data_IF_790020202666
#
_entry.id   IF_790020202666
#
_cell.length_a   1.000
_cell.length_b   1.000
_cell.length_c   1.000
_cell.angle_alpha   90.00
_cell.angle_beta   90.00
_cell.angle_gamma   90.00
#
_symmetry.space_group_name_H-M   'P 1'
#
loop_
_entity.id
_entity.type
_entity.pdbx_description
1 polymer ?
#
# COMPACT_ATOMS: atom_id res chain seq x y z
N UNK A 1 18.18 -29.89 21.30
CA UNK A 1 17.85 -30.60 20.22
C UNK A 1 16.81 -31.38 19.95
N UNK A 2 16.69 -32.56 21.13
CA UNK A 2 15.32 -33.43 21.26
C UNK A 2 13.66 -32.56 21.76
N UNK A 3 14.19 -31.67 22.66
CA UNK A 3 13.11 -30.79 23.13
C UNK A 3 12.85 -29.55 22.10
N UNK A 4 13.35 -29.18 21.37
CA UNK A 4 13.14 -28.03 20.32
C UNK A 4 12.40 -28.66 19.13
N UNK A 5 12.68 -29.72 18.39
CA UNK A 5 11.96 -30.67 17.48
C UNK A 5 10.28 -31.61 18.09
N UNK A 6 10.28 -31.23 19.39
CA UNK A 6 8.91 -31.79 20.07
C UNK A 6 7.88 -30.92 19.98
N UNK A 7 8.74 -28.87 20.32
CA UNK A 7 7.41 -28.36 21.05
C UNK A 7 6.97 -27.64 19.04
N UNK A 8 8.43 -27.98 18.03
CA UNK A 8 8.10 -27.20 16.48
C UNK A 8 7.09 -29.06 16.39
N UNK A 9 7.06 -29.81 16.46
CA UNK A 9 6.10 -30.44 15.76
C UNK A 9 4.61 -30.07 17.09
N UNK A 10 4.46 -29.88 17.94
CA UNK A 10 3.29 -29.67 18.68
C UNK A 10 2.83 -28.03 18.22
N UNK A 11 3.57 -27.54 17.95
CA UNK A 11 2.93 -26.66 16.84
C UNK A 11 2.20 -26.69 15.87
N UNK A 12 3.34 -27.62 15.03
CA UNK A 12 3.14 -27.94 13.56
C UNK A 12 1.22 -28.69 14.07
N UNK A 13 0.99 -29.45 14.75
CA UNK A 13 0.21 -30.33 14.64
C UNK A 13 -1.57 -29.78 15.42
N UNK A 14 -0.97 -28.21 16.28
CA UNK A 14 -2.37 -27.46 16.32
C UNK A 14 -2.52 -26.72 15.43
N UNK A 15 -1.68 -26.42 14.40
CA UNK A 15 -2.18 -25.65 13.09
C UNK A 15 -2.83 -26.38 12.32
N UNK A 16 -1.95 -27.41 11.93
CA UNK A 16 -2.61 -28.55 10.94
C UNK A 16 -3.93 -29.07 11.74
N UNK A 17 -4.26 -29.14 12.97
CA UNK A 17 -5.50 -29.71 13.38
C UNK A 17 -6.50 -28.55 12.87
N UNK A 18 -6.76 -27.18 13.06
CA UNK A 18 -7.22 -26.07 12.69
C UNK A 18 -7.69 -26.11 11.30
N UNK A 19 -7.11 -27.05 10.45
CA UNK A 19 -7.10 -27.13 9.02
C UNK A 19 -7.86 -28.68 8.15
N UNK A 20 -8.13 -29.27 9.44
CA UNK A 20 -8.42 -31.08 9.37
C UNK A 20 -9.77 -31.20 8.22
N UNK A 21 -10.28 -29.77 8.43
CA UNK A 21 -12.03 -29.64 7.66
C UNK A 21 -13.09 -31.25 8.26
N UNK A 22 -13.39 -31.72 7.54
CA UNK A 22 -14.42 -32.99 7.87
C UNK A 22 -13.30 -34.39 8.38
N UNK A 23 -12.02 -34.13 8.18
CA UNK A 23 -11.24 -35.52 7.64
C UNK A 23 -11.21 -36.56 6.83
N UNK A 24 -11.86 -35.92 5.67
CA UNK A 24 -11.87 -36.76 4.34
C UNK A 24 -10.74 -37.04 3.70
N UNK A 25 -10.66 -38.16 3.37
CA UNK A 25 -9.09 -38.14 2.06
C UNK A 25 -9.38 -37.63 1.04
N UNK A 26 -8.66 -36.84 0.41
CA UNK A 26 -8.89 -36.37 -0.72
C UNK A 26 -9.08 -37.11 -1.96
N UNK A 27 -8.84 -36.91 -3.42
CA UNK A 27 -9.48 -37.63 -4.38
C UNK A 27 -7.85 -38.92 -4.91
N UNK A 28 -6.94 -38.65 -4.46
CA UNK A 28 -5.68 -39.06 -4.01
C UNK A 28 -5.59 -40.46 -3.29
N UNK A 29 -6.67 -40.46 -2.17
CA UNK A 29 -6.47 -41.08 -1.36
C UNK A 29 -6.03 -40.34 -0.34
N UNK A 30 -4.72 -38.84 -0.14
CA UNK A 30 -4.35 -38.12 1.11
C UNK A 30 -5.03 -37.92 1.73
N UNK A 31 -4.65 -38.00 3.45
CA UNK A 31 -4.94 -37.10 4.75
C UNK A 31 -4.37 -35.92 4.42
N UNK A 32 -4.92 -34.55 4.98
CA UNK A 32 -4.19 -33.45 5.36
C UNK A 32 -2.49 -33.65 5.69
N UNK A 33 -2.57 -34.25 6.73
CA UNK A 33 -0.63 -34.63 7.28
C UNK A 33 -0.15 -35.22 5.67
N UNK A 34 -0.37 -36.00 4.94
CA UNK A 34 0.35 -37.09 4.13
C UNK A 34 0.37 -35.89 2.98
N UNK A 35 -1.32 -35.12 2.74
CA UNK A 35 -0.49 -34.04 1.26
C UNK A 35 0.31 -32.81 2.12
N UNK A 36 0.41 -32.43 2.90
CA UNK A 36 1.32 -31.26 3.37
C UNK A 36 2.70 -31.86 3.70
N UNK A 37 3.37 -32.75 3.59
CA UNK A 37 4.32 -33.43 3.45
C UNK A 37 4.94 -33.68 2.04
N UNK A 38 4.09 -34.11 1.32
CA UNK A 38 4.45 -33.85 -0.16
C UNK A 38 3.88 -32.56 -1.26
N UNK A 39 3.46 -31.43 -0.13
CA UNK A 39 3.28 -30.24 -1.07
C UNK A 39 4.39 -29.77 -1.12
N UNK A 40 5.15 -29.35 -2.41
CA UNK A 40 6.26 -28.68 -2.90
C UNK A 40 5.36 -27.01 -2.68
N UNK A 41 5.77 -26.23 -1.65
CA UNK A 41 5.68 -24.46 -1.81
C UNK A 41 6.22 -23.51 -3.31
N UNK A 42 7.29 -24.17 -3.57
CA UNK A 42 7.64 -23.73 -4.49
C UNK A 42 7.38 -24.42 -6.48
N UNK A 43 6.48 -25.29 -6.41
CA UNK A 43 6.15 -25.50 -7.47
C UNK A 43 5.82 -24.06 -8.17
N UNK A 44 5.22 -22.92 -7.58
CA UNK A 44 4.64 -21.84 -8.42
C UNK A 44 6.12 -21.06 -8.28
N UNK A 45 6.29 -19.78 -8.91
CA UNK A 45 6.61 -18.74 -8.76
C UNK A 45 6.18 -17.92 -8.15
N UNK A 46 6.37 -17.52 -6.57
CA UNK A 46 5.63 -16.70 -5.55
C UNK A 46 6.24 -15.31 -5.86
N UNK A 47 4.81 -14.37 -6.12
CA UNK A 47 5.77 -13.05 -5.97
C UNK A 47 6.15 -12.20 -4.58
N UNK A 48 6.47 -11.42 -4.83
CA UNK A 48 7.22 -11.02 -3.26
C UNK A 48 5.57 -9.85 -3.52
N UNK A 49 5.84 -9.69 -1.78
CA UNK A 49 4.35 -8.68 -1.76
C UNK A 49 5.09 -7.46 -0.61
N UNK A 50 4.47 -6.50 -0.64
CA UNK A 50 5.22 -5.00 -1.22
C UNK A 50 3.75 -4.40 0.28
N UNK A 51 3.86 -3.07 0.69
CA UNK A 51 2.91 -2.55 1.57
C UNK A 51 3.51 -1.14 0.85
N UNK A 52 2.18 -0.06 1.10
CA UNK A 52 2.17 1.14 0.70
C UNK A 52 1.37 1.78 2.07
N UNK A 53 1.59 3.01 2.44
CA UNK A 53 0.85 3.88 3.45
C UNK A 53 0.86 5.09 2.81
N UNK A 54 -0.87 5.36 2.30
CA UNK A 54 -0.94 7.12 2.09
C UNK A 54 -1.63 7.45 3.25
N UNK A 55 -0.43 8.30 3.62
CA UNK A 55 -1.35 9.30 4.97
C UNK A 55 -1.54 10.28 4.57
N UNK A 56 -2.11 11.15 4.72
CA UNK A 56 -3.13 12.35 4.77
C UNK A 56 -3.07 13.33 5.46
N UNK A 57 -2.94 14.89 5.50
CA UNK A 57 -3.55 15.67 7.14
C UNK A 57 -4.65 16.00 5.48
N UNK A 58 -5.62 16.24 6.59
CA UNK A 58 -6.93 16.43 6.86
C UNK A 58 -7.28 17.76 7.70
N UNK A 59 -8.07 18.65 6.81
CA UNK A 59 -8.32 20.06 7.21
C UNK A 59 -10.16 20.02 7.60
N UNK A 60 -10.50 20.03 8.93
CA UNK A 60 -11.17 20.02 9.48
C UNK A 60 -12.65 20.77 8.80
N UNK A 61 -11.85 21.92 8.85
CA UNK A 61 -12.99 23.43 8.35
C UNK A 61 -13.09 23.20 7.08
N UNK A 62 -12.21 23.50 6.50
CA UNK A 62 -12.23 23.06 5.09
C UNK A 62 -13.49 21.51 4.00
N UNK A 63 -13.33 21.11 5.01
CA UNK A 63 -13.19 19.50 4.79
C UNK A 63 -13.18 18.73 3.53
N UNK A 64 -11.26 18.90 3.80
CA UNK A 64 -10.82 18.10 2.55
C UNK A 64 -9.79 17.67 3.07
N UNK A 65 -8.82 17.03 2.10
CA UNK A 65 -7.64 16.47 1.96
C UNK A 65 -6.52 17.65 1.83
N UNK A 66 -5.11 17.92 2.49
CA UNK A 66 -5.03 19.06 1.76
C UNK A 66 -3.19 18.91 2.23
N UNK A 67 -2.10 18.02 2.40
CA UNK A 67 -1.51 17.27 2.46
C UNK A 67 -1.46 15.89 2.13
N UNK A 68 -0.17 15.22 1.56
CA UNK A 68 0.13 13.75 1.68
C UNK A 68 1.66 13.92 2.23
N UNK A 69 2.27 12.80 3.15
CA UNK A 69 3.33 12.42 3.53
C UNK A 69 4.19 11.33 2.42
N UNK A 70 5.01 12.18 2.07
CA UNK A 70 5.75 11.26 1.14
C UNK A 70 7.35 10.65 1.56
N UNK A 71 8.06 9.82 1.30
CA UNK A 71 9.46 9.84 1.51
C UNK A 71 10.35 9.93 0.60
N UNK A 72 11.39 9.89 0.33
CA UNK A 72 12.28 9.97 -0.71
C UNK A 72 13.57 8.85 -0.57
N UNK A 73 12.95 8.01 -2.16
CA UNK A 73 13.72 7.05 -1.77
C UNK A 73 15.34 7.20 -1.73
N UNK A 74 16.06 6.05 -1.06
CA UNK A 74 17.17 6.14 -0.60
C UNK A 74 18.15 4.98 -1.61
N UNK A 75 17.34 3.93 -2.62
CA UNK A 75 17.71 3.03 -3.17
C UNK A 75 17.01 2.93 -4.70
N UNK A 76 17.45 2.09 -4.79
CA UNK A 76 16.99 1.20 -6.61
C UNK A 76 15.82 0.57 -6.31
N UNK A 77 15.12 0.73 -7.64
CA UNK A 77 14.65 1.53 -8.40
C UNK A 77 14.14 2.79 -8.11
N UNK A 78 14.15 3.76 -9.11
CA UNK A 78 14.04 5.56 -8.74
C UNK A 78 14.47 6.37 -7.64
N UNK A 79 15.68 5.69 -7.31
CA UNK A 79 16.70 6.75 -6.22
C UNK A 79 16.17 7.85 -6.48
N UNK A 80 16.44 8.95 -5.37
CA UNK A 80 15.91 10.38 -5.26
C UNK A 80 14.71 10.87 -5.57
N UNK A 81 13.85 9.38 -5.92
CA UNK A 81 12.30 9.94 -6.07
C UNK A 81 11.81 10.00 -4.97
N UNK A 82 10.41 10.95 -4.65
CA UNK A 82 9.40 10.79 -3.59
C UNK A 82 8.27 9.88 -4.32
N UNK A 83 8.43 8.92 -2.68
CA UNK A 83 7.47 7.80 -2.84
C UNK A 83 6.30 7.61 -1.58
N UNK A 84 5.19 6.95 -1.75
CA UNK A 84 4.81 6.90 -0.55
C UNK A 84 5.46 5.74 0.66
N UNK A 85 5.25 5.76 1.84
CA UNK A 85 6.07 5.13 2.85
C UNK A 85 5.66 4.03 2.29
N UNK A 86 6.55 3.07 2.92
CA UNK A 86 6.51 1.23 1.97
C UNK A 86 7.41 0.61 1.87
N UNK A 87 7.40 -0.87 2.08
CA UNK A 87 8.21 -1.54 1.77
C UNK A 87 7.64 -3.53 1.40
N UNK A 88 8.79 -4.16 1.86
CA UNK A 88 8.45 -5.44 1.86
C UNK A 88 7.89 -6.05 3.00
N UNK A 89 6.99 -6.85 2.59
CA UNK A 89 6.46 -7.83 3.79
C UNK A 89 7.39 -8.78 4.44
N UNK A 90 7.84 -9.26 5.22
CA UNK A 90 8.31 -10.29 5.77
C UNK A 90 7.43 -10.86 6.21
N UNK A 91 8.32 -12.91 5.69
CA UNK A 91 7.93 -14.05 5.46
C UNK A 91 6.90 -14.41 6.32
N UNK A 92 7.04 -14.04 8.09
CA UNK A 92 5.73 -14.23 9.29
C UNK A 92 5.76 -13.48 9.75
N UNK A 93 5.51 -12.02 8.69
CA UNK A 93 4.72 -10.54 9.54
C UNK A 93 2.99 -10.89 8.55
N UNK A 94 2.34 -10.40 9.27
CA UNK A 94 0.73 -9.87 8.48
C UNK A 94 1.15 -8.12 7.81
N UNK A 95 0.11 -8.26 6.92
CA UNK A 95 0.42 -7.10 6.08
C UNK A 95 0.07 -5.56 6.86
N UNK A 96 -0.71 -5.68 7.42
CA UNK A 96 -1.39 -4.55 8.16
C UNK A 96 0.15 -4.38 9.71
N UNK A 97 1.06 -5.49 9.87
CA UNK A 97 2.01 -4.94 10.95
C UNK A 97 2.88 -4.47 9.85
N UNK A 98 3.48 -4.89 8.73
CA UNK A 98 4.18 -4.49 7.68
C UNK A 98 4.06 -2.85 7.51
N UNK A 99 2.86 -2.49 7.36
CA UNK A 99 2.58 -1.33 7.05
C UNK A 99 3.13 -0.28 8.10
N UNK A 100 2.72 -0.51 9.09
CA UNK A 100 2.86 -0.27 10.13
C UNK A 100 4.51 0.28 10.86
N UNK A 101 4.90 -1.02 10.76
CA UNK A 101 6.47 -0.99 10.74
C UNK A 101 7.36 -0.13 9.87
N UNK A 102 6.74 -0.50 8.48
CA UNK A 102 7.28 0.68 7.63
C UNK A 102 6.84 2.21 7.56
N UNK A 103 6.01 2.38 7.85
CA UNK A 103 5.41 3.81 8.67
C UNK A 103 6.86 4.17 9.62
N UNK A 104 6.44 3.29 10.58
CA UNK A 104 7.44 4.25 11.74
C UNK A 104 8.84 4.03 11.43
N UNK A 105 9.72 3.25 10.69
CA UNK A 105 10.92 3.32 10.31
C UNK A 105 11.49 4.22 9.00
N UNK A 106 10.27 4.50 8.08
CA UNK A 106 10.78 5.73 7.43
C UNK A 106 10.11 6.94 7.92
N UNK A 107 8.96 7.31 8.94
CA UNK A 107 8.82 8.47 9.24
C UNK A 107 8.35 8.80 10.68
N UNK A 108 9.09 7.68 11.41
CA UNK A 108 8.52 7.73 12.65
C UNK A 108 7.37 8.03 13.57
N UNK A 109 6.26 7.56 12.36
CA UNK A 109 4.45 7.84 13.26
C UNK A 109 4.50 6.30 13.69
N UNK A 110 3.98 6.08 14.83
CA UNK A 110 3.00 5.34 15.22
C UNK A 110 1.98 5.29 15.98
N UNK A 111 1.08 4.23 16.02
CA UNK A 111 -0.51 4.27 16.44
C UNK A 111 -1.51 4.89 15.61
N UNK A 112 -1.22 4.93 14.18
CA UNK A 112 -2.18 5.92 13.29
C UNK A 112 -3.19 4.76 12.93
N UNK A 113 -4.53 5.14 13.14
CA UNK A 113 -5.05 4.08 11.96
C UNK A 113 -5.40 4.43 10.62
N UNK A 114 -5.34 3.09 10.03
CA UNK A 114 -5.41 2.99 8.74
C UNK A 114 -6.53 1.87 8.20
N UNK A 115 -7.25 2.06 6.87
CA UNK A 115 -8.00 0.99 6.36
C UNK A 115 -6.92 0.55 5.09
N UNK A 116 -7.47 -0.93 4.58
CA UNK A 116 -6.67 -1.33 3.46
C UNK A 116 -7.71 -0.45 2.39
N UNK A 117 -6.60 -0.01 1.64
CA UNK A 117 -7.64 0.65 0.78
C UNK A 117 -7.76 -0.20 -0.73
N UNK A 118 -6.56 -0.55 -1.54
CA UNK A 118 -6.39 -1.65 -2.48
C UNK A 118 -5.09 -2.20 -2.94
N UNK A 119 -5.53 -3.45 -3.64
CA UNK A 119 -3.93 -4.27 -4.11
C UNK A 119 -3.73 -3.93 -5.60
N UNK A 120 -2.78 -3.86 -5.79
CA UNK A 120 -2.49 -3.31 -6.87
C UNK A 120 -1.05 -4.47 -7.34
N UNK A 121 -1.38 -5.06 -8.76
CA UNK A 121 -0.42 -6.20 -9.01
C UNK A 121 -0.85 -6.61 -10.64
N UNK A 122 0.21 -5.18 -11.43
CA UNK A 122 -0.03 -4.98 -12.61
C UNK A 122 1.09 -5.96 -12.72
N UNK A 123 1.65 -7.00 -13.90
CA UNK A 123 3.12 -7.57 -13.58
C UNK A 123 3.67 -6.72 -14.13
N UNK A 124 3.94 -5.52 -14.80
CA UNK A 124 5.41 -5.41 -15.08
C UNK A 124 5.37 -3.94 -14.05
N UNK A 125 5.04 -3.88 -13.17
CA UNK A 125 4.42 -2.72 -12.46
C UNK A 125 6.27 -2.50 -11.49
N UNK A 126 6.72 -3.12 -11.11
CA UNK A 126 7.89 -2.85 -10.63
C UNK A 126 9.11 -4.01 -12.21
N UNK A 127 10.81 -3.48 -12.07
CA UNK A 127 11.30 -3.76 -12.96
C UNK A 127 12.49 -4.73 -12.75
N UNK A 128 12.16 -5.30 -10.94
CA UNK A 128 12.81 -5.93 -10.35
C UNK A 128 12.39 -7.88 -9.92
N UNK A 129 10.83 -7.63 -10.22
CA UNK A 129 10.10 -8.97 -10.10
C UNK A 129 8.89 -9.00 -9.98
N UNK A 130 8.10 -9.56 -9.88
CA UNK A 130 6.45 -10.03 -9.87
C UNK A 130 6.48 -9.50 -8.36
N UNK A 131 5.79 -7.76 -8.18
CA UNK A 131 5.63 -7.71 -6.67
C UNK A 131 4.01 -6.99 -7.16
N UNK A 132 3.18 -7.61 -5.81
CA UNK A 132 2.30 -7.50 -5.53
C UNK A 132 2.04 -6.38 -4.29
N UNK A 133 1.90 -4.75 -4.26
CA UNK A 133 1.83 -4.44 -3.18
C UNK A 133 -0.42 -4.64 -2.73
N UNK A 134 -0.36 -3.98 -1.31
CA UNK A 134 -1.03 -3.76 -0.65
C UNK A 134 -1.11 -1.96 -0.11
N UNK A 135 -2.04 -0.93 -1.02
CA UNK A 135 -2.31 -0.14 -0.06
C UNK A 135 -3.45 -0.02 0.86
N UNK A 136 -3.03 1.01 2.05
CA UNK A 136 -3.52 1.25 2.98
C UNK A 136 -3.76 2.77 3.10
N UNK A 137 -4.21 2.92 3.76
CA UNK A 137 -5.16 4.56 3.72
C UNK A 137 -5.19 5.24 5.42
N UNK A 138 -4.73 6.28 5.45
CA UNK A 138 -4.75 6.80 6.72
C UNK A 138 -5.14 8.19 6.64
N UNK A 139 -6.22 9.17 7.33
CA UNK A 139 -6.11 10.42 7.48
C UNK A 139 -5.71 10.73 9.14
N UNK A 140 -4.94 11.79 9.18
CA UNK A 140 -4.89 12.81 10.16
C UNK A 140 -5.18 14.16 10.24
N UNK A 141 -5.83 14.44 11.12
CA UNK A 141 -6.18 15.88 11.26
C UNK A 141 -4.63 16.95 11.33
N UNK A 142 -4.83 17.59 10.52
CA UNK A 142 -3.95 18.68 10.32
C UNK A 142 -3.30 19.51 11.07
N UNK A 143 -4.11 19.60 12.44
CA UNK A 143 -3.42 20.26 13.53
C UNK A 143 -3.67 19.25 15.02
N UNK A 144 -2.83 18.31 14.48
CA UNK A 144 -2.14 17.20 15.05
C UNK A 144 -0.68 16.66 14.62
N UNK A 145 -0.77 17.14 12.81
CA UNK A 145 0.88 17.03 12.10
C UNK A 145 1.99 17.99 13.26
N UNK A 146 2.30 16.88 13.91
CA UNK A 146 3.75 17.43 15.05
C UNK A 146 4.82 17.91 13.79
N UNK A 147 5.66 18.77 14.02
CA UNK A 147 7.00 19.34 13.39
C UNK A 147 7.70 18.18 13.33
N UNK A 148 7.34 17.19 14.17
CA UNK A 148 8.19 15.76 14.17
C UNK A 148 8.65 14.91 13.49
N UNK A 149 7.40 14.78 12.31
CA UNK A 149 7.58 13.85 11.21
C UNK A 149 8.67 14.45 10.41
N UNK A 150 9.41 15.34 10.81
CA UNK A 150 10.78 15.54 9.64
C UNK A 150 12.16 15.72 10.15
N UNK A 151 11.93 15.88 11.51
CA UNK A 151 13.08 15.89 11.90
C UNK A 151 14.02 15.12 12.71
N UNK A 152 13.83 13.57 12.72
CA UNK A 152 14.77 12.56 12.80
C UNK A 152 14.56 11.48 11.39
N UNK A 153 13.85 11.53 10.20
CA UNK A 153 13.58 11.65 9.50
C UNK A 153 14.06 11.61 7.98
N UNK A 154 15.64 11.98 7.85
CA UNK A 154 16.20 13.06 6.83
C UNK A 154 15.56 12.82 5.62
N UNK A 155 14.62 11.86 4.81
CA UNK A 155 14.06 12.11 3.81
C UNK A 155 12.47 11.93 3.85
N UNK A 156 12.18 11.76 4.58
CA UNK A 156 10.49 12.31 4.68
C UNK A 156 10.09 13.57 5.10
N UNK A 157 8.36 14.13 4.53
CA UNK A 157 7.92 15.04 4.40
C UNK A 157 6.62 14.82 4.11
N UNK A 158 6.33 16.39 4.24
CA UNK A 158 4.45 16.39 3.68
C UNK A 158 4.30 17.29 2.58
N UNK A 159 3.46 16.95 1.79
CA UNK A 159 3.72 17.46 0.92
C UNK A 159 2.12 17.98 0.21
N UNK A 160 2.11 19.27 0.38
CA UNK A 160 0.43 20.38 -0.39
C UNK A 160 0.09 19.33 -1.22
N UNK A 161 -0.88 19.42 -0.96
CA UNK A 161 -1.84 19.02 -2.35
C UNK A 161 -2.61 19.87 -3.04
N UNK A 162 -2.77 20.81 -4.73
CA UNK A 162 -3.12 21.09 -5.51
C UNK A 162 -3.51 20.16 -6.41
N UNK A 163 -4.95 20.17 -6.15
CA UNK A 163 -5.71 19.46 -7.41
C UNK A 163 -6.83 20.50 -8.40
N UNK A 164 -6.39 20.73 -9.37
CA UNK A 164 -6.83 21.57 -10.83
C UNK A 164 -7.74 21.04 -11.43
N UNK A 165 -9.07 20.87 -11.61
CA UNK A 165 -9.41 20.34 -12.63
C UNK A 165 -9.59 20.83 -14.41
N UNK A 166 -8.89 20.17 -15.24
CA UNK A 166 -8.16 20.96 -16.51
C UNK A 166 -9.63 20.45 -17.42
N UNK A 167 -10.15 19.34 -17.04
CA UNK A 167 -11.69 19.45 -18.60
C UNK A 167 -12.32 18.13 -18.02
N UNK A 168 -13.50 18.21 -18.56
CA UNK A 168 -14.79 17.08 -17.80
C UNK A 168 -15.21 16.78 -19.36
N UNK A 169 -15.41 16.01 -19.24
CA UNK A 169 -16.39 14.94 -20.73
C UNK A 169 -17.57 14.49 -20.06
N UNK A 170 -19.05 14.28 -20.17
CA UNK A 170 -19.93 13.94 -19.69
C UNK A 170 -19.88 12.58 -21.06
N UNK A 171 -20.04 11.35 -20.68
CA UNK A 171 -20.38 10.43 -22.33
C UNK A 171 -21.92 9.55 -22.08
N UNK A 172 -22.27 9.62 -23.33
CA UNK A 172 -23.97 9.43 -23.65
C UNK A 172 -23.98 8.21 -22.67
N UNK A 173 -23.18 7.10 -22.55
CA UNK A 173 -23.70 6.31 -21.36
C UNK A 173 -23.76 7.24 -19.83
N UNK A 174 -23.69 8.41 -19.57
CA UNK A 174 -23.76 9.18 -18.39
C UNK A 174 -22.07 8.79 -17.12
N UNK A 175 -21.32 8.21 -18.47
CA UNK A 175 -19.81 8.25 -17.75
C UNK A 175 -19.47 9.28 -17.63
N UNK A 176 -18.32 9.75 -16.84
CA UNK A 176 -17.48 10.83 -16.13
C UNK A 176 -16.37 10.68 -16.75
N UNK A 177 -15.68 10.76 -17.40
CA UNK A 177 -14.18 11.68 -17.55
C UNK A 177 -13.71 12.97 -16.86
N UNK A 178 -12.36 13.25 -16.05
CA UNK A 178 -12.07 14.01 -15.63
C UNK A 178 -10.73 14.26 -16.01
N UNK A 179 -9.96 15.13 -16.48
CA UNK A 179 -8.39 15.33 -16.69
C UNK A 179 -8.43 16.38 -15.26
N UNK A 180 -7.37 15.96 -14.72
CA UNK A 180 -6.75 17.33 -13.04
C UNK A 180 -5.28 17.21 -13.53
N UNK A 181 -5.01 18.35 -13.16
CA UNK A 181 -3.44 18.63 -13.26
C UNK A 181 -3.57 18.70 -11.22
N UNK A 182 -2.31 17.39 -10.96
CA UNK A 182 -2.20 17.27 -9.47
C UNK A 182 -0.75 18.21 -9.40
N UNK A 183 -0.57 19.06 -8.35
CA UNK A 183 0.95 19.29 -8.21
C UNK A 183 1.02 19.19 -6.47
N UNK A 184 2.24 18.56 -5.84
CA UNK A 184 2.31 18.02 -4.76
C UNK A 184 3.83 19.22 -4.48
N UNK A 185 3.89 19.78 -3.41
CA UNK A 185 4.66 20.97 -3.03
C UNK A 185 5.27 20.72 -1.99
N UNK A 186 6.72 20.53 -1.78
CA UNK A 186 7.32 20.93 0.29
C UNK A 186 8.11 22.34 -0.21
N UNK A 187 7.82 23.15 0.54
CA UNK A 187 8.60 24.70 0.31
C UNK A 187 9.90 24.23 0.93
N UNK A 188 9.70 23.44 2.10
CA UNK A 188 11.04 23.41 2.88
C UNK A 188 12.44 22.74 2.29
N UNK A 189 11.58 21.69 1.48
CA UNK A 189 12.93 21.04 0.71
C UNK A 189 12.92 21.73 -0.47
N UNK A 190 12.35 22.78 -1.16
CA UNK A 190 12.14 23.20 -2.40
C UNK A 190 12.20 22.12 -3.18
N UNK A 191 10.51 21.39 -3.43
CA UNK A 191 10.35 20.30 -4.29
C UNK A 191 8.93 20.84 -4.57
N UNK A 192 8.94 20.89 -5.64
CA UNK A 192 7.77 20.69 -6.68
C UNK A 192 7.15 19.65 -7.85
N UNK A 193 6.97 18.75 -8.26
CA UNK A 193 6.41 18.11 -9.41
C UNK A 193 4.90 18.21 -9.17
N UNK A 194 4.57 18.09 -10.42
CA UNK A 194 3.09 18.05 -11.08
C UNK A 194 2.77 17.26 -12.09
N UNK A 195 2.06 16.24 -12.08
CA UNK A 195 1.38 15.20 -13.10
C UNK A 195 -0.04 15.76 -13.64
N UNK A 196 -0.76 15.00 -14.83
CA UNK A 196 -2.09 14.97 -14.92
C UNK A 196 -2.24 13.55 -14.62
N UNK A 197 -3.59 13.27 -14.04
CA UNK A 197 -4.15 12.46 -13.67
C UNK A 197 -6.01 12.10 -14.30
N UNK A 198 -5.90 11.40 -15.40
CA UNK A 198 -7.38 11.13 -15.91
C UNK A 198 -7.97 10.39 -14.76
N UNK A 199 -8.91 10.59 -14.57
CA UNK A 199 -10.09 10.00 -13.79
C UNK A 199 -11.66 9.84 -14.50
N UNK A 200 -11.70 8.54 -14.48
CA UNK A 200 -13.58 8.07 -14.83
C UNK A 200 -14.29 7.43 -13.96
N UNK A 201 -15.32 7.50 -13.65
CA UNK A 201 -16.50 6.85 -12.95
C UNK A 201 -17.82 6.89 -13.93
N UNK A 202 -19.08 5.71 -13.45
CA UNK A 202 -19.60 5.39 -13.74
C UNK A 202 -20.82 5.87 -13.21
N UNK A 203 -22.22 5.90 -13.88
CA UNK A 203 -23.17 6.43 -13.03
C UNK A 203 -23.56 5.62 -11.94
N UNK A 204 -23.68 6.62 -10.64
CA UNK A 204 -24.51 5.91 -9.46
C UNK A 204 -22.76 5.30 -8.30
N UNK A 205 -21.52 5.96 -8.89
CA UNK A 205 -20.63 5.59 -7.62
C UNK A 205 -20.64 7.14 -7.16
N UNK A 206 -21.08 7.10 -6.13
CA UNK A 206 -20.70 8.15 -5.38
C UNK A 206 -19.32 8.44 -4.78
N UNK A 207 -18.60 9.52 -5.81
CA UNK A 207 -17.58 9.88 -5.52
C UNK A 207 -17.51 10.76 -4.80
N UNK A 208 -18.37 10.79 -3.50
CA UNK A 208 -18.62 12.24 -2.77
C UNK A 208 -17.13 12.99 -2.43
N UNK A 209 -15.59 12.20 -2.57
CA UNK A 209 -14.81 12.39 -1.89
C UNK A 209 -13.55 12.74 -3.20
N UNK A 210 -13.17 13.67 -3.80
CA UNK A 210 -12.30 13.85 -4.61
C UNK A 210 -10.38 13.36 -4.24
N UNK A 211 -10.63 12.10 -3.34
CA UNK A 211 -9.06 11.58 -2.53
C UNK A 211 -9.03 10.17 -3.43
N UNK A 212 -10.12 10.06 -4.23
CA UNK A 212 -9.49 8.44 -5.26
C UNK A 212 -8.38 9.02 -6.09
N UNK A 213 -7.89 10.15 -6.42
CA UNK A 213 -7.39 10.54 -7.16
C UNK A 213 -5.56 10.57 -6.90
N UNK A 214 -5.72 10.19 -6.29
CA UNK A 214 -3.97 9.92 -5.66
C UNK A 214 -3.74 8.93 -5.99
N UNK A 215 -4.29 7.87 -6.79
CA UNK A 215 -3.69 6.34 -6.55
C UNK A 215 -3.69 5.54 -7.56
N UNK A 216 -3.09 6.49 -8.59
CA UNK A 216 -1.87 6.01 -9.62
C UNK A 216 -0.77 6.71 -9.20
N UNK A 217 -0.60 6.36 -8.91
CA UNK A 217 0.85 6.28 -8.68
C UNK A 217 2.14 5.79 -10.08
N UNK A 218 2.22 7.31 -11.01
CA UNK A 218 2.70 6.82 -11.97
C UNK A 218 3.82 6.20 -12.53
N UNK A 219 3.34 5.10 -13.36
CA UNK A 219 4.42 3.86 -13.69
C UNK A 219 5.33 4.99 -14.14
N UNK A 220 6.54 4.74 -14.49
CA UNK A 220 7.85 5.67 -14.99
C UNK A 220 7.72 5.19 -16.57
N UNK A 221 6.54 5.09 -16.99
CA UNK A 221 6.00 4.55 -18.35
C UNK A 221 4.86 5.70 -18.81
N UNK A 222 4.45 6.38 -17.92
CA UNK A 222 3.17 7.30 -17.96
C UNK A 222 3.86 8.51 -18.10
N UNK A 223 4.97 9.08 -18.45
CA UNK A 223 5.75 10.35 -18.60
C UNK A 223 6.35 10.51 -19.60
#
# INVERSE_FOLDING_TARGET
TRKESSAASDVYKRQVKAFMGTGEKNAAGEDLVTFLEKYDPHKYQNPCNTVDMAVFAYNESEKKVTKVLLIQRGNHPSIGWWALPGGFVEYRENLETAAARELQEETGIEHLNFEQLKTYGAYDRDPRTRIITTAYIALVPEGLLHEKAGDDAKNAGWFTIKDTEISRKNNADGTVCATHRLCLENKELAVRTESQVRVEWSPGAVLENKTCLLYTSPSPRDS
#
